data_IF_445269281277
#
_entry.id   IF_445269281277
#
_cell.length_a   1.000
_cell.length_b   1.000
_cell.length_c   1.000
_cell.angle_alpha   90.00
_cell.angle_beta   90.00
_cell.angle_gamma   90.00
#
_symmetry.space_group_name_H-M   'P 1'
#
loop_
_entity.id
_entity.type
_entity.pdbx_description
1 polymer ?
#
# COMPACT_ATOMS: atom_id res chain seq x y z
N UNK A 1 3.62 51.65 10.37
CA UNK A 1 3.69 50.86 8.67
C UNK A 1 2.77 49.68 9.71
N UNK A 2 1.97 49.43 9.89
CA UNK A 2 1.10 48.55 10.59
C UNK A 2 0.93 47.25 8.86
N UNK A 3 1.69 46.19 9.00
CA UNK A 3 0.95 45.56 8.24
C UNK A 3 -0.17 44.09 9.20
N UNK A 4 -1.39 44.80 8.57
CA UNK A 4 -2.35 44.15 9.22
C UNK A 4 -2.38 42.26 8.29
N UNK A 5 -2.23 41.30 9.21
CA UNK A 5 -2.34 40.23 8.78
C UNK A 5 -3.72 39.67 8.96
N UNK A 6 -4.36 39.74 7.62
CA UNK A 6 -5.58 38.64 7.80
C UNK A 6 -5.62 37.60 8.16
N UNK A 7 -5.92 37.13 9.41
CA UNK A 7 -6.51 35.72 9.93
C UNK A 7 -7.49 35.42 8.97
N UNK A 8 -6.93 34.80 8.35
CA UNK A 8 -7.89 33.59 6.93
C UNK A 8 -8.35 32.64 8.26
N UNK A 9 -9.92 32.49 9.14
CA UNK A 9 -10.08 31.55 9.96
C UNK A 9 -11.08 30.78 9.07
N UNK A 10 -9.97 29.54 8.99
CA UNK A 10 -10.66 28.60 8.38
C UNK A 10 -11.15 27.36 9.70
N UNK A 11 -12.55 27.86 9.97
CA UNK A 11 -13.31 27.08 10.62
C UNK A 11 -14.07 26.31 9.85
N UNK A 12 -13.15 25.17 9.35
CA UNK A 12 -13.92 23.82 9.08
C UNK A 12 -13.48 22.77 9.94
N UNK A 13 -14.31 22.24 10.22
CA UNK A 13 -13.71 21.40 11.51
C UNK A 13 -13.32 20.07 10.39
N UNK A 14 -11.94 19.25 10.42
CA UNK A 14 -11.71 18.47 9.47
C UNK A 14 -12.72 17.53 10.11
N UNK A 15 -13.64 16.86 9.04
CA UNK A 15 -14.13 15.66 9.64
C UNK A 15 -13.54 14.37 9.92
N UNK A 16 -13.39 13.78 11.11
CA UNK A 16 -12.21 12.40 11.05
C UNK A 16 -12.79 11.55 10.44
N UNK A 17 -11.68 11.45 9.04
CA UNK A 17 -11.69 10.42 8.01
C UNK A 17 -11.90 9.41 9.33
N UNK A 18 -12.52 8.89 9.22
CA UNK A 18 -12.60 7.18 10.02
C UNK A 18 -12.06 6.57 8.66
N UNK A 19 -10.89 5.50 9.11
CA UNK A 19 -10.18 5.10 8.53
C UNK A 19 -11.08 3.54 8.48
N UNK A 20 -11.67 3.13 7.57
CA UNK A 20 -12.64 1.93 7.53
C UNK A 20 -11.31 0.67 8.40
N UNK A 21 -11.56 -0.39 8.96
CA UNK A 21 -10.72 -0.89 9.75
C UNK A 21 -10.01 -1.69 8.35
N UNK A 22 -8.63 -2.56 8.83
CA UNK A 22 -8.21 -3.17 7.75
C UNK A 22 -8.47 -4.34 7.28
N UNK A 23 -8.57 -4.85 6.42
CA UNK A 23 -9.07 -6.39 5.98
C UNK A 23 -9.07 -6.94 7.17
N UNK A 24 -9.83 -7.75 7.37
CA UNK A 24 -9.79 -8.84 8.76
C UNK A 24 -10.56 -8.07 9.76
N UNK A 25 -10.50 -7.04 10.05
CA UNK A 25 -11.29 -6.64 11.07
C UNK A 25 -12.07 -6.04 11.46
N UNK A 26 -13.29 -6.54 11.42
CA UNK A 26 -14.44 -6.44 11.81
C UNK A 26 -15.77 -4.89 10.88
N UNK A 27 -15.11 -4.49 10.08
CA UNK A 27 -16.18 -4.14 9.20
C UNK A 27 -17.00 -4.25 8.27
N UNK A 28 -18.01 -4.41 7.81
CA UNK A 28 -18.54 -5.04 6.67
C UNK A 28 -17.43 -4.75 5.32
N UNK A 29 -17.62 -6.13 4.80
CA UNK A 29 -16.58 -5.76 3.42
C UNK A 29 -17.10 -4.65 2.64
N UNK A 30 -18.04 -4.43 2.55
CA UNK A 30 -18.05 -2.93 1.65
C UNK A 30 -17.80 -2.09 1.46
N UNK A 31 -18.45 -1.47 3.19
CA UNK A 31 -17.42 -0.03 3.29
C UNK A 31 -16.03 0.07 3.52
N UNK A 32 -15.53 -1.27 3.53
CA UNK A 32 -13.77 -1.04 3.45
C UNK A 32 -13.44 -1.13 1.82
N UNK A 33 -14.04 -1.51 0.95
CA UNK A 33 -13.58 -1.70 -0.56
C UNK A 33 -13.94 0.10 -0.87
N UNK A 34 -15.28 0.13 -0.24
CA UNK A 34 -16.26 2.09 -0.70
C UNK A 34 -14.92 2.97 -0.16
N UNK A 35 -14.10 2.89 0.92
CA UNK A 35 -13.58 3.97 1.77
C UNK A 35 -11.95 4.04 0.85
N UNK A 36 -11.37 2.63 0.68
CA UNK A 36 -9.89 2.62 -0.60
C UNK A 36 -10.48 3.12 -1.55
N UNK A 37 -11.91 2.68 -2.98
CA UNK A 37 -11.53 3.41 -3.76
C UNK A 37 -11.89 4.60 -4.04
N UNK A 38 -12.09 5.63 -2.94
CA UNK A 38 -11.94 6.95 -2.60
C UNK A 38 -11.19 7.36 -2.57
N UNK A 39 -9.58 6.69 -2.25
CA UNK A 39 -8.67 7.03 -2.27
C UNK A 39 -7.69 7.02 -3.59
N UNK A 40 -8.62 5.94 -4.52
CA UNK A 40 -7.47 5.74 -6.08
C UNK A 40 -8.10 6.43 -6.98
N UNK A 41 -8.01 6.60 -8.26
CA UNK A 41 -8.07 6.75 -9.82
C UNK A 41 -8.06 5.58 -10.79
N UNK A 42 -8.85 5.99 -11.59
CA UNK A 42 -8.50 5.22 -12.89
C UNK A 42 -7.47 5.22 -13.76
N UNK A 43 -6.19 4.29 -14.03
CA UNK A 43 -5.01 4.47 -14.78
C UNK A 43 -5.44 4.67 -15.77
N UNK A 44 -6.50 4.88 -16.32
CA UNK A 44 -6.89 5.54 -17.89
C UNK A 44 -7.03 7.10 -17.69
N UNK A 45 -8.35 7.32 -16.99
CA UNK A 45 -8.88 8.75 -17.15
C UNK A 45 -8.47 9.09 -15.92
N UNK A 46 -8.39 8.47 -14.72
CA UNK A 46 -7.94 9.32 -13.29
C UNK A 46 -9.06 9.96 -13.05
N UNK A 47 -10.29 9.29 -13.81
CA UNK A 47 -11.87 9.32 -12.48
C UNK A 47 -11.81 8.59 -11.20
N UNK A 48 -12.38 8.76 -10.29
CA UNK A 48 -13.15 7.89 -9.49
C UNK A 48 -13.18 6.56 -9.37
N UNK A 49 -12.72 5.79 -8.73
CA UNK A 49 -13.29 4.10 -8.74
C UNK A 49 -14.50 4.10 -8.00
N UNK A 50 -15.24 3.44 -8.43
CA UNK A 50 -16.35 2.39 -7.46
C UNK A 50 -16.03 0.71 -7.05
N UNK A 51 -16.47 0.81 -5.90
CA UNK A 51 -16.56 -0.85 -6.09
C UNK A 51 -17.95 -1.67 -6.38
N UNK A 52 -17.41 -2.67 -7.08
CA UNK A 52 -18.89 -3.44 -7.86
C UNK A 52 -18.85 -4.50 -6.70
N UNK A 53 -20.03 -4.89 -5.55
CA UNK A 53 -19.75 -5.93 -4.97
C UNK A 53 -20.34 -7.07 -5.33
N UNK A 54 -21.00 -7.08 -6.02
CA UNK A 54 -22.23 -7.88 -6.86
C UNK A 54 -20.97 -9.15 -7.79
N UNK A 55 -19.52 -8.24 -8.39
CA UNK A 55 -19.30 -9.40 -8.64
C UNK A 55 -17.90 -10.08 -8.20
N UNK A 56 -17.72 -11.11 -8.36
CA UNK A 56 -16.52 -12.44 -8.43
C UNK A 56 -15.86 -12.63 -9.14
N UNK A 57 -14.26 -12.38 -9.08
CA UNK A 57 -13.86 -11.57 -8.02
C UNK A 57 -14.05 -10.24 -8.10
N UNK A 58 -14.21 -9.79 -6.66
CA UNK A 58 -14.32 -8.22 -6.38
C UNK A 58 -13.70 -7.36 -7.44
N UNK A 59 -14.77 -6.18 -7.61
CA UNK A 59 -14.06 -5.37 -8.65
C UNK A 59 -14.20 -4.00 -8.70
N UNK A 60 -13.08 -2.99 -8.99
CA UNK A 60 -13.39 -2.05 -9.10
C UNK A 60 -13.81 -1.44 -10.24
N UNK A 61 -14.51 -0.63 -10.58
CA UNK A 61 -15.34 -0.05 -12.19
C UNK A 61 -14.72 1.79 -12.16
N UNK A 62 -14.55 2.43 -13.52
CA UNK A 62 -14.70 3.41 -13.77
C UNK A 62 -15.60 3.44 -14.33
N UNK A 63 -16.78 4.51 -14.00
CA UNK A 63 -18.08 4.75 -14.86
C UNK A 63 -17.60 5.67 -15.63
N UNK A 64 -16.52 6.66 -15.80
CA UNK A 64 -16.14 7.57 -16.91
C UNK A 64 -15.88 6.39 -18.24
N UNK A 65 -14.87 5.82 -18.23
CA UNK A 65 -13.91 4.96 -19.19
C UNK A 65 -14.52 3.43 -19.12
N UNK A 66 -15.51 3.00 -18.86
CA UNK A 66 -15.96 1.64 -18.30
C UNK A 66 -14.65 0.52 -18.21
N UNK A 67 -13.96 0.64 -17.73
CA UNK A 67 -12.93 -0.09 -17.37
C UNK A 67 -13.37 -0.49 -15.60
N UNK A 68 -12.57 -2.16 -15.96
CA UNK A 68 -13.08 -2.81 -14.82
C UNK A 68 -11.81 -3.51 -14.23
N UNK A 69 -11.48 -3.51 -12.89
CA UNK A 69 -10.23 -3.82 -12.16
C UNK A 69 -10.06 -4.75 -11.04
N UNK A 70 -9.77 -6.45 -11.14
CA UNK A 70 -10.24 -7.04 -10.70
C UNK A 70 -9.36 -6.79 -9.00
N UNK A 71 -10.24 -7.42 -8.20
CA UNK A 71 -9.24 -7.46 -6.63
C UNK A 71 -8.86 -8.58 -6.59
N UNK A 72 -7.89 -9.15 -6.52
CA UNK A 72 -7.14 -10.56 -6.68
C UNK A 72 -6.04 -10.47 -5.10
N UNK A 73 -6.58 -11.40 -4.35
CA UNK A 73 -6.51 -11.84 -2.92
C UNK A 73 -6.19 -9.87 -1.99
N UNK A 74 -7.18 -9.85 -2.23
CA UNK A 74 -7.40 -8.22 -1.87
C UNK A 74 -6.80 -6.99 -2.10
N UNK A 75 -5.99 -6.81 -3.31
CA UNK A 75 -5.27 -6.21 -4.07
C UNK A 75 -5.98 -5.78 -5.28
N UNK A 76 -6.26 -4.58 -5.32
CA UNK A 76 -6.97 -4.02 -6.83
C UNK A 76 -5.70 -4.13 -7.94
N UNK A 77 -5.92 -4.88 -8.82
CA UNK A 77 -5.03 -4.74 -10.09
C UNK A 77 -5.02 -3.35 -11.06
N UNK A 78 -4.50 -2.45 -10.40
CA UNK A 78 -4.58 -0.98 -11.34
C UNK A 78 -3.64 -0.31 -12.47
N UNK A 79 -2.93 -1.74 -13.09
CA UNK A 79 -2.29 -1.76 -13.79
C UNK A 79 -3.00 -1.17 -15.23
N UNK A 80 -2.65 -1.00 -16.23
CA UNK A 80 -3.35 0.18 -17.24
C UNK A 80 -3.40 -1.33 -18.24
N UNK A 81 -4.28 -1.68 -18.88
CA UNK A 81 -4.88 -2.97 -20.05
C UNK A 81 -3.69 -3.38 -20.97
N UNK A 82 -3.53 -2.53 -21.85
CA UNK A 82 -2.35 -2.19 -22.60
C UNK A 82 -0.78 -2.21 -21.96
N UNK A 83 -0.81 -2.06 -20.82
CA UNK A 83 0.63 -2.78 -19.83
C UNK A 83 0.82 -4.21 -19.33
N UNK A 84 -0.32 -5.00 -18.96
CA UNK A 84 -0.56 -5.96 -18.25
C UNK A 84 0.32 -6.80 -18.16
N UNK A 85 0.70 -7.08 -19.89
CA UNK A 85 0.78 -8.19 -20.28
C UNK A 85 3.21 -8.05 -20.26
N UNK A 86 3.34 -6.94 -19.90
CA UNK A 86 4.27 -6.37 -20.07
C UNK A 86 4.79 -6.13 -18.61
N UNK A 87 4.04 -5.96 -17.75
CA UNK A 87 4.19 -5.70 -16.53
C UNK A 87 4.38 -6.91 -15.85
N UNK A 88 3.66 -8.02 -16.09
CA UNK A 88 3.45 -9.81 -15.77
C UNK A 88 5.23 -10.10 -15.82
N UNK A 89 5.62 -10.21 -17.35
CA UNK A 89 6.31 -10.16 -17.56
C UNK A 89 8.07 -10.30 -17.03
N UNK A 90 7.86 -8.63 -16.61
CA UNK A 90 8.67 -7.92 -15.57
C UNK A 90 8.88 -8.15 -14.67
N UNK A 91 7.30 -8.62 -14.07
CA UNK A 91 7.72 -9.14 -12.26
C UNK A 91 7.87 -10.25 -12.30
N UNK A 92 7.74 -11.15 -13.45
CA UNK A 92 8.34 -12.61 -13.39
C UNK A 92 10.24 -12.42 -13.50
N UNK A 93 10.55 -11.74 -14.20
CA UNK A 93 12.07 -12.18 -13.93
C UNK A 93 11.98 -11.06 -12.74
N UNK A 94 11.95 -10.17 -12.54
CA UNK A 94 12.20 -9.60 -11.40
C UNK A 94 12.43 -10.35 -10.38
N UNK A 95 11.32 -11.18 -10.02
CA UNK A 95 11.56 -12.04 -8.50
C UNK A 95 12.31 -12.74 -8.93
N UNK A 96 12.42 -13.81 -10.11
CA UNK A 96 13.50 -14.76 -9.95
C UNK A 96 14.86 -13.99 -10.01
N UNK A 97 15.14 -13.12 -10.05
CA UNK A 97 16.55 -12.19 -9.49
C UNK A 97 16.50 -11.76 -8.50
N UNK A 98 15.39 -11.20 -7.40
CA UNK A 98 15.40 -11.46 -6.14
C UNK A 98 15.19 -12.73 -5.51
N UNK A 99 14.87 -13.58 -5.77
CA UNK A 99 15.31 -15.01 -5.24
C UNK A 99 16.08 -15.12 -4.83
N UNK A 100 17.01 -14.82 -6.49
CA UNK A 100 18.55 -15.65 -6.47
C UNK A 100 19.36 -14.84 -5.83
N UNK A 101 19.09 -13.68 -5.42
CA UNK A 101 20.11 -12.58 -4.77
C UNK A 101 19.69 -12.49 -3.22
N UNK A 102 18.72 -13.16 -2.75
CA UNK A 102 17.85 -13.31 -1.35
C UNK A 102 17.71 -11.65 -1.40
N UNK A 103 16.93 -11.35 -2.20
CA UNK A 103 15.76 -9.62 -1.60
C UNK A 103 14.15 -10.41 -1.29
N UNK A 104 14.22 -11.79 -2.04
CA UNK A 104 12.77 -12.59 -1.51
C UNK A 104 13.10 -13.94 -1.32
N UNK A 105 12.10 -14.60 -0.54
CA UNK A 105 12.53 -15.87 0.00
C UNK A 105 11.11 -16.43 0.44
N UNK A 106 10.79 -17.95 -0.05
CA UNK A 106 9.64 -18.34 0.67
C UNK A 106 9.58 -19.05 1.79
N UNK A 107 10.45 -18.69 2.76
CA UNK A 107 10.85 -19.27 3.88
C UNK A 107 9.65 -18.53 4.91
N UNK A 108 8.93 -19.57 5.63
CA UNK A 108 7.35 -18.95 6.09
C UNK A 108 8.48 -17.94 7.31
N UNK A 109 7.87 -17.03 7.79
CA UNK A 109 8.24 -15.87 8.49
C UNK A 109 9.49 -14.75 7.76
N UNK A 110 9.94 -14.73 6.67
CA UNK A 110 10.77 -14.34 5.94
C UNK A 110 10.34 -12.30 6.09
N UNK A 111 9.68 -11.99 5.64
CA UNK A 111 9.18 -10.78 5.45
C UNK A 111 8.39 -10.53 7.30
N UNK A 112 7.61 -10.95 7.72
CA UNK A 112 7.99 -10.88 9.30
C UNK A 112 9.30 -10.20 9.72
N UNK A 113 10.53 -10.46 9.61
CA UNK A 113 11.77 -10.75 10.12
C UNK A 113 12.14 -9.28 9.55
N UNK A 114 12.08 -9.11 8.39
CA UNK A 114 12.46 -7.89 7.72
C UNK A 114 11.92 -6.56 8.80
N UNK A 115 13.02 -5.23 8.65
CA UNK A 115 14.13 -5.73 7.86
C UNK A 115 15.43 -5.61 8.69
N UNK A 116 15.01 -6.20 10.20
CA UNK A 116 16.03 -6.28 11.56
C UNK A 116 16.37 -7.97 11.59
N UNK A 117 16.29 -8.64 10.43
CA UNK A 117 16.85 -10.19 10.37
C UNK A 117 16.15 -10.88 9.18
N UNK A 118 17.72 -11.05 8.28
CA UNK A 118 17.65 -11.15 6.76
C UNK A 118 17.71 -12.96 7.12
N UNK A 119 16.56 -14.02 7.21
CA UNK A 119 16.59 -15.19 7.26
C UNK A 119 17.51 -15.39 5.61
N UNK A 120 17.56 -15.30 4.70
CA UNK A 120 18.22 -15.58 3.65
C UNK A 120 19.52 -15.73 4.35
N UNK A 121 20.09 -14.80 4.92
CA UNK A 121 21.59 -14.57 5.21
C UNK A 121 22.58 -13.79 4.21
N UNK A 122 21.94 -13.54 2.63
CA UNK A 122 22.35 -12.68 1.90
C UNK A 122 22.58 -11.52 1.69
N UNK A 123 21.91 -10.65 2.10
CA UNK A 123 21.67 -9.10 2.25
C UNK A 123 21.72 -8.79 3.77
N UNK A 124 22.57 -9.34 5.04
CA UNK A 124 21.87 -8.61 6.38
C UNK A 124 22.45 -7.49 6.23
N UNK A 125 23.84 -6.85 5.79
CA UNK A 125 24.56 -5.49 5.90
C UNK A 125 23.61 -4.24 5.41
N UNK A 126 22.89 -4.75 4.43
CA UNK A 126 21.61 -3.75 3.58
C UNK A 126 20.75 -3.80 4.36
N UNK A 127 19.78 -5.29 4.83
CA UNK A 127 18.60 -4.83 5.67
C UNK A 127 19.45 -4.17 7.10
N UNK A 128 20.11 -4.51 7.58
CA UNK A 128 20.54 -3.65 9.06
C UNK A 128 20.69 -1.34 8.61
N UNK A 129 21.03 -1.45 7.17
CA UNK A 129 20.78 -0.37 6.99
C UNK A 129 19.43 0.47 7.14
N UNK A 130 18.62 -0.57 6.47
CA UNK A 130 17.35 -0.43 6.48
C UNK A 130 16.63 -0.43 7.47
N UNK A 131 16.77 -1.45 8.50
CA UNK A 131 16.90 -0.82 9.68
C UNK A 131 17.14 0.04 10.55
N UNK A 132 18.22 0.79 10.31
CA UNK A 132 18.38 1.68 11.25
C UNK A 132 17.74 3.01 10.94
N UNK A 133 17.17 3.04 9.30
CA UNK A 133 16.75 4.26 8.34
C UNK A 133 15.27 4.09 8.69
N UNK A 134 14.90 3.24 9.02
CA UNK A 134 13.28 2.55 9.75
C UNK A 134 13.02 3.14 10.77
N UNK A 135 13.83 3.14 11.74
CA UNK A 135 13.84 3.49 13.20
C UNK A 135 14.17 5.12 13.19
N UNK A 136 14.77 5.27 12.22
CA UNK A 136 15.31 7.23 12.28
C UNK A 136 13.58 7.46 11.96
N UNK A 137 13.10 7.02 10.79
CA UNK A 137 11.67 6.81 10.32
C UNK A 137 10.45 7.46 11.45
N UNK A 138 10.77 6.19 11.71
CA UNK A 138 9.78 6.09 13.38
C UNK A 138 9.90 7.27 14.75
N UNK A 139 11.43 7.52 14.55
CA UNK A 139 11.25 8.46 15.42
C UNK A 139 10.86 9.88 14.93
N UNK A 140 10.97 9.96 14.11
CA UNK A 140 10.64 11.02 13.47
C UNK A 140 9.24 11.60 13.43
N UNK A 141 8.51 10.23 12.57
CA UNK A 141 7.06 10.19 12.95
C UNK A 141 6.33 10.62 13.90
N UNK A 142 6.88 10.32 15.27
CA UNK A 142 6.24 9.97 16.60
C UNK A 142 6.86 11.51 16.80
N UNK A 143 8.07 12.04 16.55
CA UNK A 143 8.36 13.47 17.30
C UNK A 143 7.12 14.38 16.46
N UNK A 144 6.99 14.49 14.95
CA UNK A 144 6.08 15.03 13.95
C UNK A 144 4.83 15.39 14.20
N UNK A 145 4.43 14.16 14.46
CA UNK A 145 3.44 14.03 14.60
C UNK A 145 2.49 13.46 16.09
N UNK A 146 3.29 13.09 17.26
CA UNK A 146 3.07 12.33 18.27
C UNK A 146 1.38 11.47 17.57
N UNK A 147 0.62 11.22 18.51
CA UNK A 147 -0.45 10.41 18.51
C UNK A 147 -1.57 10.74 17.62
N UNK A 148 -1.27 11.92 16.55
CA UNK A 148 -2.27 12.29 15.51
C UNK A 148 -2.29 10.89 14.49
N UNK A 149 -3.56 10.96 14.06
CA UNK A 149 -3.72 9.99 13.05
C UNK A 149 -2.94 10.61 11.80
N UNK A 150 -2.09 10.16 11.01
CA UNK A 150 -1.61 9.71 10.42
C UNK A 150 -1.46 9.17 8.98
N UNK A 151 -2.03 9.66 7.53
CA UNK A 151 -2.02 9.04 6.23
C UNK A 151 -0.63 8.65 5.68
N UNK A 152 -0.16 7.32 5.07
CA UNK A 152 0.72 7.54 4.89
C UNK A 152 0.83 6.39 3.08
N UNK A 153 1.10 6.79 2.16
CA UNK A 153 1.54 6.44 1.39
C UNK A 153 3.01 5.93 1.01
N UNK A 154 3.07 4.21 0.63
CA UNK A 154 4.55 3.47 0.59
C UNK A 154 4.70 3.13 -0.72
N UNK A 155 5.24 4.14 -1.44
CA UNK A 155 5.67 4.02 -2.94
C UNK A 155 6.54 3.14 -3.16
N UNK A 156 6.98 2.13 -4.07
CA UNK A 156 7.69 1.21 -4.56
C UNK A 156 7.62 0.18 -3.11
N UNK A 157 7.04 -0.48 -2.35
CA UNK A 157 6.57 -0.80 -1.31
C UNK A 157 7.19 -2.26 -1.00
N UNK A 158 7.79 -2.66 -2.05
CA UNK A 158 8.02 -4.19 -2.93
C UNK A 158 7.28 -5.04 -2.18
N UNK A 159 7.64 -5.77 -1.00
CA UNK A 159 7.00 -6.38 -0.08
C UNK A 159 5.88 -6.28 0.87
N UNK A 160 5.67 -4.81 1.08
CA UNK A 160 5.39 -4.73 2.25
C UNK A 160 5.75 -4.27 3.37
N UNK A 161 7.05 -4.91 3.78
CA UNK A 161 7.63 -5.22 4.86
C UNK A 161 7.23 -3.71 6.15
N UNK A 162 7.69 -2.63 4.80
CA UNK A 162 7.48 -1.07 5.69
C UNK A 162 6.34 -0.80 6.56
N UNK A 163 5.12 -1.00 5.31
CA UNK A 163 3.99 -1.02 5.36
C UNK A 163 3.35 -2.02 6.93
N UNK A 164 3.49 -2.80 7.15
CA UNK A 164 3.17 -3.94 7.79
C UNK A 164 3.45 -3.14 8.94
N UNK A 165 4.73 -2.75 9.54
CA UNK A 165 5.26 -2.57 10.32
C UNK A 165 4.85 -0.94 10.75
N UNK A 166 4.75 -0.13 9.62
CA UNK A 166 3.78 1.20 9.70
C UNK A 166 2.39 0.96 10.01
N UNK A 167 1.67 0.05 9.61
CA UNK A 167 0.53 0.07 9.87
C UNK A 167 0.08 -0.44 11.07
N UNK A 168 0.75 -1.09 12.22
CA UNK A 168 0.36 -1.02 13.43
C UNK A 168 -0.10 0.00 14.41
N UNK A 169 0.20 1.22 13.53
CA UNK A 169 -0.35 2.52 14.39
C UNK A 169 -0.58 4.17 13.32
N UNK A 170 -0.33 3.57 11.99
CA UNK A 170 -0.69 4.56 10.86
C UNK A 170 -1.50 4.15 9.95
N UNK A 171 -2.26 4.77 9.41
CA UNK A 171 -3.13 3.99 7.92
C UNK A 171 -2.20 4.37 6.51
N UNK A 172 -1.90 3.39 6.08
CA UNK A 172 -1.05 3.29 4.89
C UNK A 172 -1.52 2.02 3.96
N UNK A 173 -1.58 2.92 3.07
CA UNK A 173 -1.42 2.66 1.14
C UNK A 173 -0.18 1.78 0.78
N UNK A 174 0.17 0.95 0.78
CA UNK A 174 1.19 0.31 0.09
C UNK A 174 1.07 -0.09 -1.64
N UNK A 175 1.78 0.95 -2.55
CA UNK A 175 1.77 0.80 -4.21
C UNK A 175 3.10 0.34 -4.41
N UNK A 176 2.99 -0.64 -5.18
CA UNK A 176 3.85 -1.48 -6.17
C UNK A 176 3.47 -2.16 -7.53
N UNK A 177 4.18 -2.53 -8.75
CA UNK A 177 3.78 -3.00 -9.77
C UNK A 177 3.97 -4.61 -9.79
N UNK A 178 4.35 -5.18 -8.43
CA UNK A 178 4.19 -6.81 -7.69
C UNK A 178 3.71 -6.99 -7.25
N UNK A 179 2.61 -7.41 -7.27
CA UNK A 179 1.16 -7.99 -6.70
C UNK A 179 1.30 -9.67 -6.27
N UNK A 180 2.08 -10.03 -6.70
CA UNK A 180 2.45 -11.66 -6.34
C UNK A 180 2.97 -11.96 -5.15
N UNK A 181 3.29 -13.16 -4.80
CA UNK A 181 3.94 -13.48 -3.33
C UNK A 181 5.66 -12.57 -3.00
N UNK A 182 6.01 -12.43 -3.71
CA UNK A 182 7.34 -12.18 -3.52
C UNK A 182 7.46 -10.32 -3.41
N UNK A 183 6.10 -9.63 -3.66
CA UNK A 183 5.90 -8.59 -3.76
C UNK A 183 4.34 -8.02 -2.88
N UNK A 184 3.41 -7.49 -2.96
CA UNK A 184 2.30 -7.10 -2.15
C UNK A 184 1.39 -8.14 -1.61
N UNK A 185 1.80 -9.58 -2.16
CA UNK A 185 0.85 -10.31 -1.81
C UNK A 185 1.89 -10.96 -0.79
N UNK A 186 3.16 -10.76 -0.49
CA UNK A 186 3.86 -11.61 0.47
C UNK A 186 3.09 -11.93 1.95
N UNK A 187 2.55 -10.89 2.49
CA UNK A 187 1.15 -11.20 3.69
C UNK A 187 -0.25 -11.41 3.44
N UNK A 188 -0.62 -12.44 3.24
CA UNK A 188 -2.02 -12.78 3.03
C UNK A 188 -3.07 -11.51 3.81
N UNK A 189 -4.07 -11.60 3.08
CA UNK A 189 -5.08 -10.29 3.09
C UNK A 189 -5.66 -10.28 4.34
N UNK A 190 -5.39 -11.16 5.65
CA UNK A 190 -5.81 -11.51 7.38
C UNK A 190 -4.50 -11.05 8.04
N UNK A 191 -3.72 -11.27 7.22
CA UNK A 191 -2.20 -10.50 8.32
C UNK A 191 -1.91 -9.14 8.02
N UNK A 192 -2.56 -8.61 7.13
CA UNK A 192 -1.95 -7.18 6.66
C UNK A 192 -2.23 -6.02 7.62
N UNK A 193 -1.40 -5.20 8.15
CA UNK A 193 -2.15 -3.72 8.56
C UNK A 193 -1.89 -2.78 7.64
N UNK A 194 -2.16 -2.84 6.78
CA UNK A 194 -2.09 -1.62 5.31
C UNK A 194 -2.80 -2.23 4.30
N UNK A 195 -3.21 -1.28 3.51
CA UNK A 195 -4.10 -1.26 2.02
C UNK A 195 -3.23 -1.73 0.51
N UNK A 196 -3.29 -3.11 0.27
CA UNK A 196 -2.07 -3.38 -0.90
C UNK A 196 -3.14 -2.91 -2.38
N UNK A 197 -2.40 -2.03 -2.94
CA UNK A 197 -2.53 -1.53 -4.42
C UNK A 197 -1.71 -1.99 -5.29
N UNK A 198 -1.85 -2.89 -6.61
CA UNK A 198 -1.18 -2.83 -7.40
C UNK A 198 -1.38 -1.76 -8.42
N UNK A 199 -0.31 -0.83 -8.77
CA UNK A 199 -0.52 0.19 -9.74
C UNK A 199 0.92 0.78 -10.25
N UNK A 200 1.03 1.59 -11.12
CA UNK A 200 2.42 2.28 -11.65
C UNK A 200 2.17 3.56 -11.37
N UNK A 201 3.29 4.34 -10.36
CA UNK A 201 3.56 5.71 -10.04
C UNK A 201 4.29 6.35 -11.56
N UNK A 202 3.30 7.08 -11.63
CA UNK A 202 3.30 7.97 -12.92
C UNK A 202 3.31 9.43 -12.20
#
# INVERSE_FOLDING_TARGET
MDLHLHRISNTTAAKKVEWPPLPGRASGEHAHWQALANRLACPECRKPLQPVPALNPKTLHCRHCNHFYPINQGIPQLIRPSRRDEIARFNALYDAIRLKEGWANPLPGYYEALPFRDLSGKNVRLWQCRARSFQILQKWLQKRFGDRPVQILDAGAGSGWMSQRLGARYSVIAIDLNAGPHGLAAFPPQQRCFYAVQGELN
#
